data_IF_186126092590
#
_entry.id   IF_186126092590
#
_cell.length_a   1.000
_cell.length_b   1.000
_cell.length_c   1.000
_cell.angle_alpha   90.00
_cell.angle_beta   90.00
_cell.angle_gamma   90.00
#
_symmetry.space_group_name_H-M   'P 1'
#
loop_
_entity.id
_entity.type
_entity.pdbx_description
1 polymer ?
#
# COMPACT_ATOMS: atom_id res chain seq x y z
N UNK A 1 16.08 -30.55 -0.48
CA UNK A 1 16.34 -31.30 0.09
C UNK A 1 15.55 -31.95 0.96
N UNK A 2 14.60 -31.15 1.81
CA UNK A 2 13.95 -31.71 2.18
C UNK A 2 12.52 -32.75 1.79
N UNK A 3 12.05 -32.04 0.91
CA UNK A 3 10.99 -32.69 -0.52
C UNK A 3 11.52 -34.39 -0.55
N UNK A 4 12.81 -34.56 -0.74
CA UNK A 4 13.57 -35.85 -0.32
C UNK A 4 13.76 -36.67 0.79
N UNK A 5 14.20 -36.28 1.68
CA UNK A 5 13.76 -36.88 3.55
C UNK A 5 12.53 -37.29 3.64
N UNK A 6 11.84 -36.14 3.49
CA UNK A 6 10.33 -36.37 3.67
C UNK A 6 9.33 -37.66 3.04
N UNK A 7 9.94 -37.54 1.34
CA UNK A 7 9.32 -38.57 0.77
C UNK A 7 7.66 -37.72 0.32
N UNK A 8 7.70 -36.52 0.42
CA UNK A 8 6.45 -35.85 0.02
C UNK A 8 5.32 -35.56 1.31
N UNK A 9 6.11 -36.50 2.64
CA UNK A 9 5.22 -35.93 3.54
C UNK A 9 5.42 -34.58 4.09
N UNK A 10 4.67 -34.73 5.07
CA UNK A 10 4.70 -32.92 5.95
C UNK A 10 6.01 -32.73 6.90
N UNK A 11 6.58 -34.25 7.62
CA UNK A 11 7.88 -34.26 8.28
C UNK A 11 8.58 -34.97 7.92
N UNK A 12 10.16 -34.81 7.86
CA UNK A 12 11.21 -36.19 7.75
C UNK A 12 11.46 -36.76 8.76
N UNK A 13 11.13 -38.10 8.25
CA UNK A 13 11.56 -39.31 9.79
C UNK A 13 13.51 -38.41 10.30
N UNK A 14 13.34 -38.86 11.56
CA UNK A 14 14.73 -38.35 11.55
C UNK A 14 15.95 -39.35 11.40
N UNK A 15 15.15 -40.42 11.34
CA UNK A 15 16.75 -41.33 10.45
C UNK A 15 17.08 -41.08 9.17
N UNK A 16 15.51 -40.38 8.49
CA UNK A 16 16.29 -40.29 7.34
C UNK A 16 17.30 -38.78 7.06
N UNK A 17 16.89 -37.84 8.32
CA UNK A 17 17.82 -36.93 8.05
C UNK A 17 19.81 -37.20 8.72
N UNK A 18 19.91 -38.19 9.47
CA UNK A 18 20.66 -38.88 10.00
C UNK A 18 21.10 -39.61 9.23
N UNK A 19 20.67 -40.50 8.62
CA UNK A 19 21.88 -41.19 7.14
C UNK A 19 22.32 -40.18 6.27
N UNK A 20 21.43 -38.81 6.07
CA UNK A 20 21.64 -38.45 4.86
C UNK A 20 23.18 -37.58 5.30
N UNK A 21 23.10 -37.19 6.88
CA UNK A 21 24.13 -36.09 7.18
C UNK A 21 25.49 -37.19 7.80
N UNK A 22 25.11 -38.45 7.95
CA UNK A 22 26.47 -39.75 7.55
C UNK A 22 26.78 -39.78 6.32
N UNK A 23 26.03 -39.96 5.28
CA UNK A 23 26.71 -39.84 3.86
C UNK A 23 27.14 -38.49 3.71
N UNK A 24 27.20 -37.32 4.36
CA UNK A 24 28.35 -36.68 3.82
C UNK A 24 29.51 -36.21 4.11
N UNK A 25 30.51 -36.04 2.69
CA UNK A 25 32.25 -36.28 2.88
C UNK A 25 32.47 -34.61 3.51
N UNK A 26 32.53 -34.50 4.69
CA UNK A 26 32.98 -33.73 5.51
C UNK A 26 34.24 -33.96 6.29
N UNK A 27 35.16 -32.98 6.02
CA UNK A 27 36.48 -32.85 6.59
C UNK A 27 36.70 -33.24 7.63
N UNK A 28 35.45 -33.22 8.47
CA UNK A 28 35.33 -32.95 10.50
C UNK A 28 34.20 -33.63 10.35
N UNK A 29 33.54 -35.26 10.74
CA UNK A 29 32.82 -36.11 10.39
C UNK A 29 32.18 -36.10 12.22
N UNK A 30 31.02 -35.64 12.34
CA UNK A 30 30.29 -36.01 13.14
C UNK A 30 30.34 -37.25 14.06
N UNK A 31 30.78 -37.08 15.06
CA UNK A 31 30.19 -38.60 15.92
C UNK A 31 29.06 -39.55 15.82
N UNK A 32 28.68 -40.74 16.21
CA UNK A 32 27.42 -40.71 16.18
C UNK A 32 26.82 -40.32 17.46
N UNK A 33 26.98 -40.08 18.69
CA UNK A 33 27.16 -39.75 19.82
C UNK A 33 26.96 -37.99 19.85
N UNK A 34 27.91 -37.53 18.81
CA UNK A 34 27.17 -35.90 18.67
C UNK A 34 26.28 -35.61 17.57
N UNK A 35 25.69 -36.43 16.73
CA UNK A 35 24.63 -36.78 15.82
C UNK A 35 23.16 -37.17 17.26
N UNK A 36 23.39 -37.69 17.86
CA UNK A 36 22.40 -38.15 18.66
C UNK A 36 21.97 -37.30 19.58
N UNK A 37 23.08 -36.56 20.01
CA UNK A 37 22.71 -35.20 21.26
C UNK A 37 22.21 -34.34 20.11
N UNK A 38 22.53 -33.60 18.77
CA UNK A 38 22.48 -32.51 18.14
C UNK A 38 21.05 -32.75 17.01
N UNK A 39 20.42 -34.29 17.60
CA UNK A 39 19.38 -35.09 16.86
C UNK A 39 18.17 -34.71 18.14
N UNK A 40 18.28 -34.68 18.75
CA UNK A 40 17.54 -35.28 20.05
C UNK A 40 16.41 -34.58 20.18
N UNK A 41 15.97 -33.47 19.70
CA UNK A 41 14.88 -32.57 19.70
C UNK A 41 14.39 -32.66 18.97
N UNK A 42 14.20 -33.49 18.16
CA UNK A 42 13.67 -33.62 16.51
C UNK A 42 13.05 -35.57 16.87
N UNK A 43 12.87 -35.95 18.04
CA UNK A 43 12.53 -37.56 17.93
C UNK A 43 11.30 -37.55 17.56
N UNK A 44 9.96 -36.35 17.19
CA UNK A 44 9.30 -36.84 16.55
C UNK A 44 9.09 -36.65 14.83
N UNK A 45 10.23 -36.27 14.28
CA UNK A 45 10.56 -36.25 13.05
C UNK A 45 10.65 -34.77 12.86
N UNK A 46 11.74 -34.05 11.80
CA UNK A 46 12.03 -32.70 11.27
C UNK A 46 10.69 -31.91 10.32
N UNK A 47 10.40 -31.00 10.93
CA UNK A 47 9.68 -30.52 9.45
C UNK A 47 10.63 -29.38 8.67
N UNK A 48 9.77 -28.68 7.26
CA UNK A 48 10.35 -28.29 7.16
C UNK A 48 11.19 -26.86 7.28
N UNK A 49 10.44 -25.92 8.78
CA UNK A 49 10.91 -25.05 8.78
C UNK A 49 12.50 -25.41 9.99
N UNK A 50 12.18 -26.73 11.00
CA UNK A 50 13.16 -27.08 11.67
C UNK A 50 14.59 -27.53 10.53
N UNK A 51 14.44 -27.77 9.58
CA UNK A 51 15.42 -28.37 8.47
C UNK A 51 15.93 -27.44 7.93
N UNK A 52 15.07 -26.30 7.58
CA UNK A 52 15.21 -24.50 7.28
C UNK A 52 16.51 -24.16 8.13
N UNK A 53 15.79 -24.29 9.40
CA UNK A 53 16.23 -23.53 11.17
C UNK A 53 17.95 -24.07 11.30
N UNK A 54 18.23 -25.08 10.79
CA UNK A 54 19.77 -25.70 10.67
C UNK A 54 20.71 -25.38 9.47
N UNK A 55 20.17 -24.94 8.45
CA UNK A 55 20.98 -24.75 7.26
C UNK A 55 20.87 -23.48 7.17
N UNK A 56 20.28 -22.60 6.83
CA UNK A 56 20.22 -21.08 7.12
C UNK A 56 20.56 -20.60 8.06
N UNK A 57 21.79 -19.79 7.74
CA UNK A 57 22.78 -19.10 8.47
C UNK A 57 22.49 -17.35 7.97
N UNK A 58 21.85 -16.26 8.85
CA UNK A 58 21.84 -15.32 8.86
C UNK A 58 22.81 -14.33 9.74
N UNK A 59 23.26 -13.27 9.15
CA UNK A 59 23.97 -12.09 9.88
C UNK A 59 23.91 -10.75 9.34
N UNK A 60 24.26 -10.08 10.52
CA UNK A 60 23.39 -8.39 10.71
C UNK A 60 24.53 -8.22 10.57
N UNK A 61 24.56 -6.66 9.70
CA UNK A 61 25.43 -5.61 9.49
C UNK A 61 25.48 -4.95 10.44
N UNK A 62 26.54 -4.78 10.98
CA UNK A 62 26.63 -3.78 12.40
C UNK A 62 27.83 -2.96 11.77
N UNK A 63 28.19 -2.36 10.89
CA UNK A 63 28.87 -1.04 10.60
C UNK A 63 28.99 -1.27 8.61
N UNK A 64 28.16 -0.32 8.15
CA UNK A 64 28.13 -0.32 6.47
C UNK A 64 29.79 -0.37 6.21
N UNK A 65 29.42 -1.64 4.63
CA UNK A 65 30.14 -2.10 3.97
C UNK A 65 29.82 -2.30 2.49
N UNK A 66 30.70 -2.18 1.64
CA UNK A 66 30.53 -3.05 0.45
C UNK A 66 30.04 -4.09 0.20
N UNK A 67 28.92 -3.95 -0.76
CA UNK A 67 29.34 -5.93 -1.31
C UNK A 67 29.39 -5.70 -2.38
N UNK A 68 30.33 -7.01 -2.95
CA UNK A 68 31.09 -6.72 -4.28
C UNK A 68 30.83 -8.03 -5.27
N UNK A 69 30.89 -7.81 -6.25
CA UNK A 69 30.63 -9.22 -7.27
C UNK A 69 31.84 -9.95 -7.12
N UNK A 70 33.04 -10.12 -6.65
CA UNK A 70 33.73 -11.17 -7.03
C UNK A 70 34.34 -11.24 -5.57
N UNK A 71 34.82 -12.33 -5.05
CA UNK A 71 35.48 -12.98 -3.72
C UNK A 71 36.99 -12.29 -3.93
N UNK A 72 37.68 -11.74 -4.95
CA UNK A 72 39.08 -10.93 -4.67
C UNK A 72 38.68 -10.17 -4.74
N UNK A 73 39.30 -9.01 -3.38
CA UNK A 73 39.16 -7.70 -3.27
C UNK A 73 39.62 -6.68 -4.81
N UNK A 74 40.47 -6.87 -5.22
CA UNK A 74 40.77 -6.05 -6.36
C UNK A 74 40.83 -6.42 -8.27
N UNK A 75 40.01 -7.27 -8.18
CA UNK A 75 38.88 -7.85 -9.34
C UNK A 75 37.73 -7.66 -8.81
N UNK A 76 37.37 -7.05 -8.15
CA UNK A 76 35.39 -6.55 -7.48
C UNK A 76 35.25 -5.69 -7.66
N UNK A 77 34.11 -5.43 -8.27
CA UNK A 77 33.16 -4.38 -8.50
C UNK A 77 32.27 -4.03 -6.94
N UNK A 78 31.94 -2.84 -6.39
CA UNK A 78 31.04 -2.72 -5.33
C UNK A 78 29.59 -3.06 -6.37
N UNK A 79 28.90 -3.63 -5.73
CA UNK A 79 27.21 -3.96 -6.45
C UNK A 79 26.56 -2.72 -5.51
N UNK A 80 26.59 -2.42 -4.23
CA UNK A 80 26.04 -1.88 -3.34
C UNK A 80 26.45 -1.90 -2.13
N UNK A 81 25.78 -1.07 -1.53
CA UNK A 81 26.59 -0.74 0.12
C UNK A 81 25.46 -1.67 1.07
N UNK A 82 26.08 -2.01 1.76
CA UNK A 82 25.26 -3.07 3.12
C UNK A 82 25.11 -2.28 4.10
N UNK A 83 24.19 -1.22 4.36
CA UNK A 83 23.56 0.02 5.32
C UNK A 83 23.63 -1.02 6.67
N UNK A 84 24.04 -0.96 7.91
CA UNK A 84 24.22 -1.16 9.43
C UNK A 84 22.44 -1.24 10.00
N UNK A 85 22.20 -2.38 9.90
CA UNK A 85 21.19 -3.10 10.87
C UNK A 85 20.47 -4.58 9.53
N UNK A 86 20.89 -3.63 8.09
CA UNK A 86 20.55 -4.57 7.28
C UNK A 86 20.87 -6.32 7.83
N UNK A 87 19.50 -7.39 7.35
CA UNK A 87 20.54 -8.90 7.31
C UNK A 87 20.77 -9.56 5.76
N UNK A 88 21.61 -10.48 5.98
CA UNK A 88 22.16 -11.35 4.86
C UNK A 88 22.18 -12.30 5.18
N UNK A 89 21.76 -13.59 4.39
CA UNK A 89 21.86 -14.91 3.97
C UNK A 89 23.22 -15.06 3.95
N UNK A 90 23.92 -16.39 4.47
CA UNK A 90 25.03 -16.70 3.85
C UNK A 90 24.82 -18.10 2.75
N UNK A 91 25.73 -17.77 1.98
CA UNK A 91 25.26 -18.98 1.12
C UNK A 91 26.60 -19.96 0.82
N UNK A 92 27.42 -19.56 1.35
CA UNK A 92 28.58 -20.61 1.29
C UNK A 92 29.54 -20.58 2.49
N UNK A 93 31.03 -21.35 2.92
CA UNK A 93 32.02 -21.34 4.14
C UNK A 93 32.26 -19.86 3.67
N UNK A 94 32.94 -19.20 5.23
CA UNK A 94 33.95 -18.44 5.21
C UNK A 94 35.25 -18.67 4.43
N UNK A 95 35.79 -17.95 3.93
CA UNK A 95 36.84 -17.88 2.87
C UNK A 95 38.03 -16.77 3.18
N UNK A 96 39.26 -17.53 3.37
CA UNK A 96 40.69 -16.08 3.93
C UNK A 96 40.54 -15.93 2.10
N UNK A 97 40.50 -14.77 1.88
CA UNK A 97 41.56 -13.81 1.07
C UNK A 97 42.83 -13.37 1.50
N UNK A 98 44.02 -14.76 1.05
CA UNK A 98 44.89 -14.60 1.64
C UNK A 98 46.10 -13.64 0.76
N UNK A 99 45.48 -12.95 -0.09
CA UNK A 99 46.38 -12.04 -0.77
C UNK A 99 46.27 -10.27 -0.18
N UNK A 100 45.25 -10.59 0.29
CA UNK A 100 44.88 -9.21 1.11
C UNK A 100 44.40 -9.27 2.62
N UNK A 101 44.27 -10.66 3.47
CA UNK A 101 44.26 -10.83 4.49
C UNK A 101 43.01 -10.50 5.33
N UNK A 102 42.16 -10.96 4.21
CA UNK A 102 40.25 -11.17 4.87
C UNK A 102 39.56 -11.78 4.95
N UNK A 103 38.81 -12.14 6.16
CA UNK A 103 37.60 -13.60 5.89
C UNK A 103 36.60 -12.39 4.78
N UNK A 104 36.10 -13.67 3.87
CA UNK A 104 34.97 -13.35 3.33
C UNK A 104 34.11 -14.22 2.96
N UNK A 105 32.74 -13.85 2.96
CA UNK A 105 31.47 -14.65 2.68
C UNK A 105 30.84 -14.59 1.53
N UNK A 106 30.54 -15.35 1.06
CA UNK A 106 29.16 -15.12 -0.01
C UNK A 106 28.39 -15.16 0.50
N UNK A 107 27.26 -13.87 -0.07
CA UNK A 107 25.86 -14.20 0.88
C UNK A 107 24.68 -13.31 -0.21
N UNK A 108 23.69 -13.53 0.43
CA UNK A 108 22.41 -12.85 -0.01
C UNK A 108 21.79 -11.70 0.27
N UNK A 109 21.61 -10.51 0.22
CA UNK A 109 20.70 -9.47 0.93
C UNK A 109 19.44 -9.71 1.08
N UNK A 110 19.31 -9.82 1.95
CA UNK A 110 17.50 -9.96 2.71
C UNK A 110 16.47 -9.04 2.01
N UNK A 111 17.59 -7.28 1.69
CA UNK A 111 16.32 -6.44 1.70
C UNK A 111 16.47 -6.10 0.53
N UNK A 112 16.50 -6.71 -0.92
CA UNK A 112 16.54 -7.11 -2.40
C UNK A 112 16.93 -7.78 -3.11
N UNK A 113 17.94 -9.11 -2.48
CA UNK A 113 18.13 -10.33 -2.82
C UNK A 113 19.94 -10.26 -3.67
N UNK A 114 20.16 -9.16 -3.41
CA UNK A 114 21.08 -8.68 -4.46
C UNK A 114 22.72 -10.13 -3.48
N UNK A 115 23.24 -10.81 -4.38
CA UNK A 115 24.00 -11.85 -3.97
C UNK A 115 25.40 -11.50 -4.49
N UNK A 116 26.58 -11.39 -3.38
CA UNK A 116 27.81 -10.80 -3.56
C UNK A 116 28.87 -11.41 -2.50
N UNK A 117 29.57 -10.91 -2.55
CA UNK A 117 30.77 -11.15 -1.06
C UNK A 117 31.00 -9.74 -0.45
N UNK A 118 30.95 -10.16 0.94
CA UNK A 118 31.42 -9.29 2.09
C UNK A 118 32.61 -9.43 2.49
N UNK A 119 33.40 -8.69 3.54
CA UNK A 119 34.21 -8.56 4.30
C UNK A 119 33.72 -9.26 5.90
N UNK A 120 33.98 -10.07 6.46
CA UNK A 120 33.77 -10.46 8.06
C UNK A 120 34.08 -9.68 8.99
N UNK A 121 35.41 -9.59 8.28
CA UNK A 121 36.44 -8.55 10.02
C UNK A 121 37.00 -8.16 9.09
N UNK A 122 37.78 -6.89 8.97
CA UNK A 122 38.58 -5.78 8.52
C UNK A 122 40.16 -5.81 9.47
N UNK A 123 41.38 -5.54 8.73
CA UNK A 123 42.31 -5.83 8.88
C UNK A 123 43.18 -5.31 10.01
N UNK A 124 42.12 -4.37 11.21
CA UNK A 124 42.49 -3.88 12.28
C UNK A 124 41.20 -4.29 13.42
N UNK A 125 40.78 -5.58 12.99
CA UNK A 125 40.09 -6.72 13.63
C UNK A 125 38.21 -6.05 13.88
N UNK A 126 38.15 -4.84 12.83
CA UNK A 126 36.52 -4.63 13.19
C UNK A 126 35.96 -5.16 12.71
N UNK A 127 34.57 -6.28 13.06
CA UNK A 127 33.38 -6.52 12.67
C UNK A 127 32.34 -5.98 11.65
N UNK A 128 31.93 -6.91 10.50
CA UNK A 128 30.92 -5.76 9.79
C UNK A 128 29.98 -6.86 9.90
N UNK A 129 30.01 -7.87 10.23
CA UNK A 129 29.58 -8.53 10.60
C UNK A 129 28.93 -9.90 11.95
N UNK A 130 27.89 -9.70 12.46
CA UNK A 130 27.38 -10.41 13.31
C UNK A 130 26.48 -11.60 13.51
N UNK A 131 26.31 -12.99 14.19
CA UNK A 131 25.01 -13.65 13.82
C UNK A 131 24.05 -12.84 14.29
N UNK A 132 22.61 -13.40 12.79
CA UNK A 132 21.46 -12.83 13.29
C UNK A 132 20.52 -14.52 13.12
N UNK A 133 19.53 -14.17 13.91
CA UNK A 133 18.65 -14.97 13.84
C UNK A 133 17.91 -14.58 12.44
N UNK A 134 17.33 -16.23 11.87
CA UNK A 134 16.21 -15.54 10.78
C UNK A 134 15.04 -14.31 10.45
N UNK A 135 15.02 -13.63 10.23
CA UNK A 135 14.14 -12.61 10.00
C UNK A 135 12.95 -13.14 9.96
N UNK A 136 12.15 -13.00 11.17
CA UNK A 136 10.00 -12.73 11.00
C UNK A 136 10.06 -12.03 11.88
N UNK A 137 8.86 -11.45 10.82
CA UNK A 137 7.80 -10.23 11.60
C UNK A 137 6.62 -11.03 11.75
N UNK A 138 5.86 -10.46 12.63
CA UNK A 138 4.24 -10.48 12.86
C UNK A 138 3.23 -9.42 13.31
N UNK A 139 1.99 -9.56 13.06
CA UNK A 139 1.49 -8.68 13.00
C UNK A 139 1.16 -8.13 14.18
N UNK A 140 0.73 -7.14 14.88
CA UNK A 140 1.15 -6.54 16.61
C UNK A 140 -0.54 -6.66 16.74
N UNK A 141 -1.59 -6.19 15.79
CA UNK A 141 -2.86 -5.50 16.18
C UNK A 141 -3.45 -5.51 14.64
N UNK A 142 -4.34 -5.84 14.90
CA UNK A 142 -5.50 -5.44 13.62
C UNK A 142 -5.50 -6.59 12.71
N UNK A 143 -5.92 -5.92 11.44
CA UNK A 143 -5.74 -6.80 10.23
C UNK A 143 -5.08 -6.36 9.10
N UNK A 144 -4.24 -7.16 8.12
CA UNK A 144 -3.23 -6.22 7.26
C UNK A 144 -3.86 -7.28 6.01
N UNK A 145 -3.70 -6.57 5.21
CA UNK A 145 -4.52 -7.02 3.73
C UNK A 145 -2.95 -7.00 3.13
N UNK A 146 -2.62 -8.44 2.44
CA UNK A 146 -1.71 -8.99 1.83
C UNK A 146 -1.77 -8.85 0.20
N UNK A 147 -0.87 -8.08 -0.43
CA UNK A 147 -1.02 -7.97 -1.34
C UNK A 147 -0.17 -8.65 -3.04
N UNK A 148 -0.60 -9.02 -4.08
CA UNK A 148 0.47 -9.49 -5.11
C UNK A 148 1.74 -8.96 -5.29
N UNK A 149 1.83 -7.95 -5.10
CA UNK A 149 3.14 -7.27 -5.50
C UNK A 149 2.96 -5.96 -4.16
N UNK A 150 4.35 -5.54 -4.35
CA UNK A 150 4.51 -4.68 -3.65
C UNK A 150 3.69 -2.98 -3.23
N UNK A 151 3.60 -2.87 -4.35
CA UNK A 151 2.59 -1.64 -4.49
C UNK A 151 1.17 -1.81 -4.39
N UNK A 152 0.77 -1.26 -3.25
CA UNK A 152 -1.03 -0.84 -2.72
C UNK A 152 -2.20 -0.86 -3.78
N UNK A 153 -1.46 -0.73 -5.10
CA UNK A 153 -2.84 -0.82 -5.64
C UNK A 153 -2.40 -2.43 -6.52
N UNK A 154 -1.94 -3.20 -6.40
CA UNK A 154 -1.22 -4.71 -6.65
C UNK A 154 -2.46 -5.06 -6.28
N UNK A 155 -3.64 -6.49 -6.39
CA UNK A 155 -4.44 -7.33 -6.55
C UNK A 155 -4.16 -7.42 -5.01
N UNK A 156 -5.02 -7.64 -3.74
CA UNK A 156 -5.44 -8.08 -2.71
C UNK A 156 -5.54 -9.86 -2.75
N UNK A 157 -4.64 -10.15 -1.82
CA UNK A 157 -4.22 -12.29 -2.21
C UNK A 157 -4.77 -12.59 -1.00
N UNK A 158 -5.38 -11.98 0.28
CA UNK A 158 -5.34 -12.72 1.32
C UNK A 158 -5.30 -11.12 2.20
N UNK A 159 -5.86 -11.62 3.64
CA UNK A 159 -5.05 -10.92 5.11
C UNK A 159 -4.84 -11.85 5.69
N UNK A 160 -3.95 -10.80 6.49
CA UNK A 160 -3.10 -11.35 7.93
C UNK A 160 -4.04 -11.31 8.94
N UNK A 161 -3.81 -11.63 10.01
CA UNK A 161 -4.94 -11.67 11.66
C UNK A 161 -3.57 -11.13 12.77
N UNK A 162 -3.47 -10.63 13.76
CA UNK A 162 -2.84 -10.27 14.85
C UNK A 162 -2.48 -11.06 15.41
N UNK A 163 -1.05 -11.30 15.57
CA UNK A 163 -0.03 -13.15 16.04
C UNK A 163 0.62 -13.84 14.97
N UNK A 164 -0.23 -13.64 13.86
CA UNK A 164 0.26 -14.33 12.65
C UNK A 164 2.20 -13.96 12.38
N UNK A 165 2.79 -15.00 12.46
CA UNK A 165 4.06 -15.05 11.79
C UNK A 165 4.30 -14.82 10.87
N UNK A 166 4.96 -14.13 9.63
CA UNK A 166 5.69 -13.99 8.56
C UNK A 166 7.17 -14.37 8.17
N UNK A 167 7.73 -15.57 7.64
CA UNK A 167 9.06 -15.11 7.33
C UNK A 167 9.37 -14.41 6.37
N UNK A 168 10.74 -12.80 6.83
CA UNK A 168 10.90 -12.18 5.83
C UNK A 168 11.77 -12.81 4.44
N UNK A 169 11.20 -13.21 3.06
CA UNK A 169 11.95 -13.59 2.01
C UNK A 169 12.27 -12.66 2.03
N UNK A 170 11.73 -11.57 1.70
CA UNK A 170 12.61 -10.10 0.92
C UNK A 170 12.26 -8.65 1.89
N UNK A 171 13.16 -7.66 1.84
CA UNK A 171 12.42 -6.27 2.36
C UNK A 171 13.13 -5.66 3.76
N UNK A 172 13.04 -4.82 4.41
CA UNK A 172 11.46 -3.81 3.61
C UNK A 172 12.38 -2.84 2.41
N UNK A 173 11.07 -3.06 1.82
CA UNK A 173 10.98 -2.30 0.66
C UNK A 173 10.43 -0.84 1.06
N UNK A 174 11.13 -0.07 0.34
CA UNK A 174 10.01 1.19 0.54
C UNK A 174 9.14 1.52 -1.18
N UNK A 175 7.84 1.60 -1.00
CA UNK A 175 7.45 2.26 -2.13
C UNK A 175 7.68 3.33 -2.51
N UNK A 176 7.58 3.65 -4.15
CA UNK A 176 7.76 4.81 -4.30
C UNK A 176 6.75 6.01 -4.41
N UNK A 177 6.87 6.50 -3.77
CA UNK A 177 5.80 7.81 -3.31
C UNK A 177 4.29 8.10 -4.16
N UNK A 178 3.59 7.66 -3.71
CA UNK A 178 2.46 7.97 -4.97
C UNK A 178 1.93 9.35 -4.70
N UNK A 179 1.55 9.72 -6.17
CA UNK A 179 0.72 10.70 -6.06
C UNK A 179 -0.36 10.63 -5.68
N UNK A 180 -0.89 11.38 -4.35
CA UNK A 180 -2.68 11.46 -5.04
C UNK A 180 -3.51 12.88 -4.51
N UNK A 181 -4.40 12.85 -5.03
CA UNK A 181 -4.67 13.89 -4.73
C UNK A 181 -6.12 13.51 -3.97
N UNK A 182 -6.48 14.48 -3.03
CA UNK A 182 -7.37 14.20 -1.91
C UNK A 182 -8.06 15.26 -1.78
N UNK A 183 -9.59 15.13 -1.41
CA UNK A 183 -10.29 16.07 -0.99
C UNK A 183 -11.17 16.13 0.48
N UNK A 184 -11.16 17.05 1.04
CA UNK A 184 -12.04 17.01 2.15
C UNK A 184 -13.29 17.18 1.86
N UNK A 185 -14.03 16.78 2.87
CA UNK A 185 -15.59 16.83 3.05
C UNK A 185 -16.67 16.51 4.03
N UNK A 186 -17.57 16.34 3.91
CA UNK A 186 -18.14 15.91 4.47
C UNK A 186 -19.52 15.31 3.76
N UNK A 187 -19.52 13.65 4.42
CA UNK A 187 -20.51 13.14 3.81
C UNK A 187 -21.94 13.45 4.09
N UNK A 188 -22.82 13.35 3.31
CA UNK A 188 -24.42 14.05 3.20
C UNK A 188 -25.50 12.68 4.23
N UNK A 189 -24.88 11.41 3.62
CA UNK A 189 -25.65 10.41 4.34
C UNK A 189 -25.28 10.00 5.78
N UNK A 190 -24.07 10.74 6.92
CA UNK A 190 -24.10 10.51 7.77
C UNK A 190 -23.09 11.59 8.61
N UNK A 191 -23.18 12.73 8.07
CA UNK A 191 -22.57 13.90 8.24
C UNK A 191 -20.81 13.70 8.73
N UNK A 192 -20.34 12.47 8.31
CA UNK A 192 -18.83 12.57 9.12
C UNK A 192 -18.06 13.63 8.18
N UNK A 193 -16.85 13.67 8.51
CA UNK A 193 -16.15 14.92 7.85
C UNK A 193 -14.80 13.58 7.91
N UNK A 194 -14.02 14.44 6.87
CA UNK A 194 -12.66 13.42 6.70
C UNK A 194 -12.03 13.80 5.01
N UNK A 195 -11.34 12.84 5.20
CA UNK A 195 -10.23 13.13 4.30
C UNK A 195 -10.66 11.81 2.90
N UNK A 196 -11.20 11.88 1.21
CA UNK A 196 -11.06 11.05 0.62
C UNK A 196 -9.88 11.07 -0.72
N UNK A 197 -9.62 10.14 -1.11
CA UNK A 197 -8.72 9.94 -2.58
C UNK A 197 -9.67 10.05 -3.91
N UNK A 198 -9.42 11.46 -4.27
CA UNK A 198 -10.11 11.92 -4.97
C UNK A 198 -9.64 11.42 -6.70
N UNK A 199 -8.40 11.21 -6.82
CA UNK A 199 -7.88 10.46 -8.30
C UNK A 199 -6.51 10.15 -7.96
N UNK A 200 -5.78 8.97 -8.58
CA UNK A 200 -4.44 8.38 -8.18
C UNK A 200 -3.81 8.81 -9.85
N UNK A 201 -2.40 9.86 -9.46
CA UNK A 201 -1.82 10.72 -10.33
C UNK A 201 -2.48 11.93 -11.23
N UNK A 202 -1.77 12.27 -12.03
CA UNK A 202 -1.97 13.37 -12.87
C UNK A 202 -3.27 12.67 -13.31
N UNK A 203 -2.97 11.14 -14.06
CA UNK A 203 -3.63 10.71 -15.43
C UNK A 203 -4.90 9.85 -14.67
N UNK A 204 -4.72 9.36 -13.54
CA UNK A 204 -5.69 8.75 -13.01
C UNK A 204 -7.62 9.20 -13.05
N UNK A 205 -7.95 8.32 -13.57
CA UNK A 205 -9.85 8.36 -13.56
C UNK A 205 -10.47 8.73 -12.03
N UNK A 206 -10.91 9.95 -11.83
CA UNK A 206 -11.57 10.11 -10.44
C UNK A 206 -12.35 9.67 -9.61
N UNK A 207 -12.76 9.17 -8.51
CA UNK A 207 -13.25 8.88 -7.52
C UNK A 207 -14.54 9.02 -7.94
N UNK A 208 -14.23 10.38 -7.70
CA UNK A 208 -15.74 11.06 -7.30
C UNK A 208 -15.91 12.20 -8.63
N UNK A 209 -16.93 12.38 -9.38
CA UNK A 209 -17.63 13.63 -10.12
C UNK A 209 -18.58 14.83 -9.58
N UNK A 210 -18.12 15.99 -10.52
CA UNK A 210 -19.17 17.02 -9.83
C UNK A 210 -20.95 16.55 -9.69
N UNK A 211 -21.17 16.13 -9.09
CA UNK A 211 -23.02 16.71 -8.81
C UNK A 211 -23.19 17.60 -9.30
N UNK A 212 -24.14 17.47 -10.74
CA UNK A 212 -24.62 18.45 -11.69
C UNK A 212 -25.72 19.52 -11.04
N UNK A 213 -25.32 20.01 -9.73
CA UNK A 213 -26.18 20.69 -8.80
C UNK A 213 -25.92 22.15 -8.99
N UNK A 214 -26.82 22.87 -8.35
CA UNK A 214 -26.57 24.62 -8.73
C UNK A 214 -27.17 24.91 -7.38
N UNK A 215 -26.71 26.17 -7.19
CA UNK A 215 -26.66 26.62 -5.68
C UNK A 215 -27.51 27.98 -5.87
N UNK A 216 -28.41 27.93 -5.20
CA UNK A 216 -29.42 29.38 -5.23
C UNK A 216 -28.88 30.65 -4.47
N UNK A 217 -27.91 31.58 -4.90
CA UNK A 217 -27.16 32.58 -4.15
C UNK A 217 -28.30 33.39 -3.75
N UNK A 218 -29.32 33.50 -4.19
CA UNK A 218 -30.37 34.71 -4.08
C UNK A 218 -31.51 34.34 -4.01
N UNK A 219 -32.36 34.93 -3.46
CA UNK A 219 -34.03 34.48 -3.22
C UNK A 219 -34.64 34.73 -4.98
N UNK A 220 -34.93 34.17 -5.44
CA UNK A 220 -35.38 33.92 -6.93
C UNK A 220 -36.85 33.26 -7.29
N UNK A 221 -37.99 33.06 -8.17
CA UNK A 221 -38.84 32.75 -8.47
C UNK A 221 -38.38 31.93 -9.16
N UNK A 222 -38.99 30.28 -8.92
CA UNK A 222 -39.31 29.19 -9.73
C UNK A 222 -40.80 29.12 -10.75
N UNK A 223 -40.60 29.19 -12.12
CA UNK A 223 -41.83 29.38 -12.54
C UNK A 223 -41.73 27.81 -13.59
N UNK A 224 -43.43 27.87 -14.16
CA UNK A 224 -43.38 26.71 -14.79
C UNK A 224 -43.08 26.79 -16.63
N UNK A 225 -42.60 27.59 -17.15
CA UNK A 225 -42.13 27.91 -18.50
C UNK A 225 -40.57 28.75 -18.33
N UNK A 226 -40.30 28.89 -19.83
CA UNK A 226 -38.84 29.36 -19.92
C UNK A 226 -39.23 30.89 -20.55
N UNK A 227 -40.49 31.60 -20.83
CA UNK A 227 -40.78 32.66 -21.06
C UNK A 227 -41.10 33.35 -19.20
N UNK A 228 -40.45 34.64 -19.30
CA UNK A 228 -40.75 35.04 -17.86
C UNK A 228 -42.44 35.75 -18.40
N UNK A 229 -42.94 35.90 -19.58
CA UNK A 229 -44.41 36.66 -19.29
C UNK A 229 -44.97 35.73 -19.97
N UNK A 230 -44.84 34.38 -20.32
CA UNK A 230 -45.79 33.64 -20.52
C UNK A 230 -45.61 32.19 -18.98
N UNK A 231 -45.60 32.51 -17.96
CA UNK A 231 -45.14 31.64 -16.73
C UNK A 231 -45.94 32.17 -15.52
N UNK A 232 -46.09 30.76 -15.03
CA UNK A 232 -46.98 31.10 -13.89
C UNK A 232 -45.61 30.67 -12.31
N UNK A 233 -45.67 31.28 -11.20
CA UNK A 233 -44.63 31.09 -10.07
C UNK A 233 -45.08 29.91 -9.42
N UNK A 234 -44.33 28.87 -9.50
CA UNK A 234 -44.50 27.71 -8.80
C UNK A 234 -44.10 28.17 -7.43
N UNK A 235 -42.64 28.46 -6.89
CA UNK A 235 -42.69 28.86 -5.09
C UNK A 235 -41.33 30.28 -5.95
N UNK A 236 -40.99 30.42 -4.36
CA UNK A 236 -40.02 31.07 -5.05
C UNK A 236 -38.95 30.57 -3.85
N UNK A 237 -37.28 30.37 -4.45
CA UNK A 237 -36.06 29.23 -3.90
C UNK A 237 -35.47 30.61 -3.79
N UNK A 238 -34.71 29.84 -2.09
CA UNK A 238 -34.57 30.77 -1.46
C UNK A 238 -32.47 30.76 -1.25
N UNK A 239 -31.90 31.45 -0.40
CA UNK A 239 -30.46 31.35 -0.90
C UNK A 239 -30.14 30.12 -0.10
N UNK A 240 -28.89 29.74 -0.55
CA UNK A 240 -28.75 28.02 0.23
C UNK A 240 -29.28 27.24 -0.42
N UNK A 241 -30.17 27.24 -1.28
CA UNK A 241 -30.87 25.88 -2.17
C UNK A 241 -30.14 25.51 -2.82
N UNK A 242 -30.04 23.85 -2.92
CA UNK A 242 -29.27 23.38 -3.80
C UNK A 242 -30.68 22.75 -4.96
N UNK A 243 -30.28 22.53 -5.63
CA UNK A 243 -31.17 22.50 -6.93
C UNK A 243 -30.23 21.42 -8.33
N UNK A 244 -31.34 20.35 -8.64
CA UNK A 244 -30.45 19.59 -10.09
C UNK A 244 -30.62 19.78 -10.96
N UNK A 245 -29.53 20.19 -12.25
CA UNK A 245 -29.58 20.33 -13.43
C UNK A 245 -30.52 19.76 -14.33
N UNK A 246 -31.65 19.64 -15.02
CA UNK A 246 -32.51 19.00 -15.21
C UNK A 246 -32.33 19.29 -16.99
N UNK A 247 -31.76 20.47 -17.44
CA UNK A 247 -31.81 20.82 -18.71
C UNK A 247 -30.10 21.56 -18.75
N UNK A 248 -29.62 21.96 -19.53
CA UNK A 248 -28.61 23.02 -19.86
C UNK A 248 -28.84 24.72 -19.51
N UNK A 249 -28.40 25.25 -19.32
CA UNK A 249 -29.02 26.93 -19.41
C UNK A 249 -29.00 27.71 -20.85
N UNK A 250 -30.59 27.77 -20.92
CA UNK A 250 -30.67 28.87 -22.03
C UNK A 250 -30.62 30.69 -21.83
N UNK A 251 -30.34 30.84 -23.01
CA UNK A 251 -30.50 32.38 -23.24
C UNK A 251 -31.89 33.05 -23.98
N UNK A 252 -32.37 33.77 -22.78
CA UNK A 252 -33.75 34.56 -23.44
C UNK A 252 -32.71 36.05 -23.81
N UNK A 253 -32.84 35.79 -25.38
CA UNK A 253 -32.05 36.59 -25.79
C UNK A 253 -32.77 38.54 -26.35
N UNK A 254 -34.70 38.40 -26.03
CA UNK A 254 -35.32 39.00 -25.49
C UNK A 254 -34.92 39.84 -24.52
N UNK A 255 -34.67 39.00 -23.30
CA UNK A 255 -34.94 39.98 -22.03
C UNK A 255 -33.67 39.65 -21.37
N UNK A 256 -32.50 39.80 -22.53
CA UNK A 256 -31.17 39.52 -22.14
C UNK A 256 -30.88 38.20 -20.55
N UNK A 257 -31.77 37.55 -20.31
CA UNK A 257 -31.56 36.89 -18.85
C UNK A 257 -31.27 35.09 -19.68
N UNK A 258 -30.42 34.96 -18.55
CA UNK A 258 -30.02 33.39 -18.87
C UNK A 258 -30.70 32.40 -17.53
N UNK A 259 -31.81 31.43 -18.17
CA UNK A 259 -32.53 30.73 -17.51
C UNK A 259 -31.79 29.03 -17.38
N UNK A 260 -32.39 28.29 -16.38
CA UNK A 260 -32.12 27.30 -16.16
C UNK A 260 -33.46 26.15 -15.49
N UNK A 261 -33.47 24.73 -16.42
CA UNK A 261 -34.67 24.37 -16.25
C UNK A 261 -33.46 23.52 -15.09
N UNK A 262 -34.47 23.29 -13.40
CA UNK A 262 -33.62 22.61 -11.89
C UNK A 262 -34.80 21.89 -11.45
N UNK A 263 -34.52 20.99 -10.97
CA UNK A 263 -35.23 20.19 -9.73
C UNK A 263 -34.97 20.50 -8.41
N UNK A 264 -35.75 20.91 -7.59
CA UNK A 264 -35.70 21.55 -6.25
C UNK A 264 -35.35 19.99 -5.53
N UNK A 265 -33.89 20.25 -4.67
CA UNK A 265 -33.50 18.78 -4.00
C UNK A 265 -34.73 19.21 -2.88
N UNK A 266 -35.25 20.21 -2.14
CA UNK A 266 -35.79 20.12 -0.92
C UNK A 266 -37.09 19.80 -1.04
N UNK A 267 -37.88 19.80 -2.47
CA UNK A 267 -39.18 19.77 -2.20
C UNK A 267 -39.91 18.91 -3.35
N UNK A 268 -38.62 18.64 -4.48
CA UNK A 268 -38.82 17.86 -5.52
C UNK A 268 -39.75 18.77 -6.89
N UNK A 269 -39.98 20.01 -6.68
CA UNK A 269 -40.43 20.52 -7.23
C UNK A 269 -39.76 20.69 -8.70
N UNK A 270 -40.04 20.92 -10.05
CA UNK A 270 -39.36 21.62 -11.18
C UNK A 270 -39.53 22.28 -12.14
N UNK A 271 -38.96 23.12 -12.26
CA UNK A 271 -39.67 24.38 -12.95
C UNK A 271 -38.32 25.24 -13.64
N UNK A 272 -38.32 26.31 -14.31
CA UNK A 272 -37.47 27.54 -15.30
C UNK A 272 -37.29 28.15 -13.97
N UNK A 273 -35.83 28.99 -13.45
CA UNK A 273 -35.49 29.79 -12.73
C UNK A 273 -33.94 30.53 -13.48
N UNK A 274 -34.37 32.17 -12.66
CA UNK A 274 -33.05 32.60 -13.92
C UNK A 274 -31.55 32.78 -13.01
N UNK A 275 -30.99 32.10 -13.89
CA UNK A 275 -29.25 32.02 -13.31
C UNK A 275 -28.72 33.22 -13.66
N UNK A 276 -28.82 34.27 -14.71
CA UNK A 276 -28.39 35.53 -14.45
C UNK A 276 -29.17 36.43 -15.27
N UNK A 277 -29.71 37.30 -14.66
CA UNK A 277 -30.59 38.63 -14.62
C UNK A 277 -29.99 39.18 -15.86
N UNK A 278 -30.74 40.62 -16.57
CA UNK A 278 -30.30 41.14 -17.37
C UNK A 278 -29.46 42.46 -16.92
N UNK A 279 -29.27 42.96 -15.30
CA UNK A 279 -28.26 43.45 -15.37
C UNK A 279 -27.08 42.49 -14.28
N UNK A 280 -26.98 41.41 -14.95
CA UNK A 280 -25.71 40.65 -15.08
C UNK A 280 -25.90 39.69 -13.52
N UNK A 281 -26.57 39.99 -13.09
CA UNK A 281 -27.02 39.66 -11.22
C UNK A 281 -26.90 37.83 -11.15
N UNK A 282 -26.42 37.40 -10.79
CA UNK A 282 -26.51 35.70 -10.91
C UNK A 282 -26.83 35.10 -9.48
N UNK A 283 -28.13 34.59 -9.98
CA UNK A 283 -28.99 34.43 -8.36
C UNK A 283 -28.94 33.01 -8.71
N UNK A 284 -28.25 32.11 -9.69
CA UNK A 284 -28.20 30.68 -9.70
C UNK A 284 -26.53 30.27 -9.93
N UNK A 285 -26.13 29.68 -9.42
CA UNK A 285 -24.11 29.18 -9.95
C UNK A 285 -24.34 27.67 -9.80
N UNK A 286 -23.01 27.36 -10.81
CA UNK A 286 -22.81 26.04 -10.76
C UNK A 286 -22.51 25.51 -9.58
N UNK A 287 -22.71 24.08 -8.93
CA UNK A 287 -22.14 23.76 -7.28
C UNK A 287 -21.13 23.00 -7.53
N UNK A 288 -20.13 23.24 -7.59
CA UNK A 288 -18.99 22.65 -7.20
C UNK A 288 -18.21 21.86 -5.86
N UNK A 289 -19.36 22.06 -4.98
CA UNK A 289 -19.15 21.67 -3.46
C UNK A 289 -19.51 19.87 -3.34
N UNK A 290 -20.56 19.78 -4.04
CA UNK A 290 -20.84 18.45 -4.47
C UNK A 290 -20.25 17.54 -4.99
N UNK A 291 -19.78 16.21 -4.37
CA UNK A 291 -19.25 15.86 -5.14
C UNK A 291 -19.82 14.05 -5.31
N UNK A 292 -20.05 13.48 -6.01
CA UNK A 292 -20.73 11.74 -5.80
C UNK A 292 -19.53 11.20 -5.99
N UNK A 293 -19.82 10.29 -4.81
CA UNK A 293 -18.63 9.10 -5.31
C UNK A 293 -19.02 7.96 -6.13
N UNK A 294 -18.29 7.66 -7.22
CA UNK A 294 -18.28 6.85 -8.26
C UNK A 294 -18.13 5.37 -7.66
N UNK A 295 -16.44 5.28 -7.46
CA UNK A 295 -15.96 3.66 -7.04
C UNK A 295 -15.67 4.30 -5.27
N UNK A 296 -16.13 2.90 -4.69
CA UNK A 296 -16.24 3.00 -3.16
C UNK A 296 -14.45 3.47 -2.41
N UNK A 297 -14.68 4.27 -1.42
CA UNK A 297 -13.09 4.80 -1.24
C UNK A 297 -13.37 5.31 0.15
N UNK A 298 -11.83 4.75 0.81
CA UNK A 298 -11.86 5.23 2.37
C UNK A 298 -12.39 6.78 2.41
N UNK A 299 -13.03 6.92 3.41
CA UNK A 299 -13.27 8.22 4.51
C UNK A 299 -12.31 8.12 5.56
N UNK A 300 -11.09 8.89 5.60
CA UNK A 300 -10.12 8.93 6.79
C UNK A 300 -9.78 9.96 7.11
N UNK A 301 -9.31 10.00 8.59
CA UNK A 301 -9.46 11.21 9.75
C UNK A 301 -8.20 12.20 9.23
N UNK A 302 -7.08 11.74 8.16
CA UNK A 302 -6.22 12.82 8.40
C UNK A 302 -6.00 13.15 6.42
N UNK A 303 -5.42 14.32 6.11
CA UNK A 303 -4.94 14.22 4.92
C UNK A 303 -3.91 13.54 4.15
N UNK A 304 -3.19 12.46 5.04
CA UNK A 304 -1.85 11.63 4.89
C UNK A 304 -3.02 10.00 4.77
N UNK A 305 -2.70 9.77 3.10
CA UNK A 305 -3.30 8.40 3.05
C UNK A 305 -3.19 6.94 3.73
N UNK A 306 -4.00 6.16 3.99
CA UNK A 306 -3.72 4.87 4.76
C UNK A 306 -3.75 5.30 6.28
N UNK A 307 -3.86 7.08 6.75
CA UNK A 307 -4.60 7.07 7.83
C UNK A 307 -5.69 6.85 8.39
N UNK A 308 -6.08 6.44 9.54
CA UNK A 308 -7.43 5.90 10.12
C UNK A 308 -8.39 6.01 9.77
N UNK A 309 -9.08 4.71 9.00
CA UNK A 309 -10.46 5.32 8.08
C UNK A 309 -11.56 4.91 9.37
N UNK A 310 -12.49 6.11 9.16
CA UNK A 310 -13.29 6.62 9.61
C UNK A 310 -14.61 5.50 9.40
N UNK A 311 -14.84 5.12 7.71
CA UNK A 311 -15.80 4.57 7.14
C UNK A 311 -15.48 4.66 5.84
N UNK A 312 -15.65 3.04 4.93
CA UNK A 312 -15.95 3.63 3.44
C UNK A 312 -17.09 5.05 2.98
N UNK A 313 -17.09 5.02 1.59
CA UNK A 313 -17.75 5.89 0.93
C UNK A 313 -18.60 4.80 -0.04
N UNK A 314 -19.73 4.64 0.30
CA UNK A 314 -20.15 3.98 -1.11
C UNK A 314 -20.42 4.44 -2.39
N UNK A 315 -20.17 4.03 -3.65
CA UNK A 315 -21.05 4.60 -5.06
C UNK A 315 -22.09 5.11 -4.93
N UNK A 316 -22.27 6.22 -5.04
CA UNK A 316 -23.73 7.34 -5.04
C UNK A 316 -23.38 8.50 -4.49
N UNK A 317 -22.67 7.58 -2.79
CA UNK A 317 -23.02 8.81 -1.87
C UNK A 317 -22.31 10.46 -2.51
N UNK A 318 -23.28 11.39 -1.73
CA UNK A 318 -22.82 12.87 -2.18
C UNK A 318 -22.23 13.15 -1.08
N UNK A 319 -20.78 13.98 -1.42
CA UNK A 319 -19.96 14.37 -0.54
C UNK A 319 -19.41 15.71 -0.55
N UNK A 320 -20.08 16.59 0.36
CA UNK A 320 -20.03 17.88 0.30
C UNK A 320 -18.44 18.51 0.53
N UNK A 321 -17.46 18.79 -0.52
CA UNK A 321 -15.87 19.30 -0.18
C UNK A 321 -15.92 20.85 0.98
N UNK A 322 -15.12 20.99 1.49
CA UNK A 322 -14.99 21.72 2.85
C UNK A 322 -13.40 22.38 2.29
#
# INVERSE_FOLDING_TARGET
LFARLSGGANTAPLEALRRYIEGLECPTPLRSNQLDLGLHHYAQGVTFLDLAAMLQEYMRCVKDIALTSAFEVKSSSTIRKLDKGEIVEILGCQTADEAVGLARVKCRAVVDQAEGWVTLKGNQGTAFLESASKPYLWLVEGVAALHKACERSSDEVGSLEAGEVMEVLEGPRKEAPLELFRIRGKAKSDGKTGWATLKAGKDGRPNFECARTMLCKSSIALTTAFDVAACAPIRKLEAGEVLEQVEPPKEDETRKLTRVHVKCTADGKEGWATMKGNAGTAYIVENISHQICRIGVPLESNHAAGSKVLRPLEPGEVFEVL
#
